data_IF_453091255190
#
_entry.id   IF_453091255190
#
_cell.length_a   1.000
_cell.length_b   1.000
_cell.length_c   1.000
_cell.angle_alpha   90.00
_cell.angle_beta   90.00
_cell.angle_gamma   90.00
#
_symmetry.space_group_name_H-M   'P 1'
#
loop_
_entity.id
_entity.type
_entity.pdbx_description
1 polymer ?
#
# COMPACT_ATOMS: atom_id res chain seq x y z
N UNK A 1 22.81 -15.37 9.35
CA UNK A 1 22.55 -15.26 7.72
C UNK A 1 20.88 -15.09 8.13
N UNK A 2 20.81 -13.42 7.52
CA UNK A 2 19.44 -13.48 7.33
C UNK A 2 18.97 -13.73 6.10
N UNK A 3 17.69 -14.92 6.19
CA UNK A 3 16.94 -15.44 5.32
C UNK A 3 16.45 -14.51 4.13
N UNK A 4 16.68 -14.64 2.75
CA UNK A 4 16.35 -13.63 1.84
C UNK A 4 14.87 -13.44 1.39
N UNK A 5 13.89 -14.45 1.81
CA UNK A 5 13.19 -14.49 2.00
C UNK A 5 11.95 -13.54 2.75
N UNK A 6 12.70 -13.41 4.53
CA UNK A 6 12.69 -12.33 5.50
C UNK A 6 12.37 -10.79 5.01
N UNK A 7 14.08 -10.80 4.20
CA UNK A 7 14.09 -9.38 3.59
C UNK A 7 13.43 -9.45 2.57
N UNK A 8 12.72 -9.99 1.62
CA UNK A 8 11.68 -9.61 0.65
C UNK A 8 10.03 -9.65 1.45
N UNK A 9 9.84 -10.39 2.46
CA UNK A 9 8.84 -9.90 2.94
C UNK A 9 8.74 -8.33 3.20
N UNK A 10 10.04 -7.98 4.84
CA UNK A 10 10.10 -6.70 4.86
C UNK A 10 10.00 -5.78 3.94
N UNK A 11 10.85 -5.84 2.51
CA UNK A 11 10.90 -5.18 1.91
C UNK A 11 9.28 -4.93 0.67
N UNK A 12 8.58 -5.51 0.68
CA UNK A 12 7.07 -6.15 0.29
C UNK A 12 6.37 -5.33 1.14
N UNK A 13 6.27 -5.58 2.54
CA UNK A 13 5.63 -4.40 3.25
C UNK A 13 6.14 -3.05 3.88
N UNK A 14 7.05 -2.51 3.70
CA UNK A 14 7.62 -1.47 3.63
C UNK A 14 7.25 -0.44 2.08
N UNK A 15 7.36 -0.60 1.00
CA UNK A 15 6.57 -0.48 -0.46
C UNK A 15 5.37 -0.75 -0.01
N UNK A 16 4.05 -1.66 0.44
CA UNK A 16 3.38 -0.85 0.75
C UNK A 16 2.66 0.39 1.64
N UNK A 17 3.88 0.25 2.52
CA UNK A 17 3.55 1.43 3.66
C UNK A 17 4.67 2.85 3.12
N UNK A 18 5.23 2.92 2.04
CA UNK A 18 5.97 3.91 1.19
C UNK A 18 4.87 4.51 0.11
N UNK A 19 4.13 3.32 -0.13
CA UNK A 19 2.61 3.68 -1.58
C UNK A 19 1.77 4.25 -0.53
N UNK A 20 1.31 3.52 0.66
CA UNK A 20 -0.29 4.49 0.88
C UNK A 20 0.51 5.70 1.94
N UNK A 21 1.52 5.96 1.99
CA UNK A 21 1.75 7.33 2.39
C UNK A 21 2.05 8.39 1.10
N UNK A 22 2.49 7.99 -0.11
CA UNK A 22 2.83 8.72 -1.17
C UNK A 22 1.33 9.24 -1.64
N UNK A 23 0.18 7.73 -1.08
CA UNK A 23 -1.03 8.77 -2.04
C UNK A 23 -1.58 9.55 -1.15
N UNK A 24 -1.32 9.04 0.16
CA UNK A 24 -1.73 10.62 1.04
C UNK A 24 -0.78 12.03 0.65
N UNK A 25 0.27 11.92 0.56
CA UNK A 25 0.46 13.13 -0.19
C UNK A 25 -0.26 13.34 -1.67
N UNK A 26 -0.72 12.67 -2.80
CA UNK A 26 -1.57 12.85 -3.44
C UNK A 26 -2.78 13.72 -3.33
N UNK A 27 -3.44 13.07 -2.08
CA UNK A 27 -4.40 13.45 -1.66
C UNK A 27 -4.63 14.93 -1.14
N UNK A 28 -3.46 14.93 -0.46
CA UNK A 28 -3.28 16.40 -0.11
C UNK A 28 -3.00 17.58 -1.17
N UNK A 29 -2.21 16.98 -2.15
CA UNK A 29 -1.83 18.00 -3.72
C UNK A 29 -3.34 18.15 -4.22
N UNK A 30 -4.01 17.12 -4.38
CA UNK A 30 -5.19 17.29 -4.96
C UNK A 30 -6.30 18.52 -4.11
N UNK A 31 -6.05 18.07 -2.59
CA UNK A 31 -7.13 19.63 -1.80
C UNK A 31 -6.38 21.00 -2.26
N UNK A 32 -4.75 20.71 -2.46
CA UNK A 32 -4.41 22.33 -2.23
C UNK A 32 -4.44 22.81 -3.92
N UNK A 33 -4.78 22.26 -5.22
CA UNK A 33 -4.81 21.99 -6.63
C UNK A 33 -6.65 22.54 -6.28
N UNK A 34 -7.28 21.91 -5.27
CA UNK A 34 -8.82 22.28 -5.24
C UNK A 34 -8.93 23.92 -4.98
N UNK A 35 -7.93 24.39 -3.88
CA UNK A 35 -8.02 25.23 -2.98
C UNK A 35 -7.68 26.65 -3.95
N UNK A 36 -6.45 26.15 -4.96
CA UNK A 36 -5.86 27.00 -6.44
C UNK A 36 -6.77 27.44 -7.32
N UNK A 37 -7.69 26.63 -7.88
CA UNK A 37 -8.73 26.54 -8.48
C UNK A 37 -9.72 27.47 -8.13
N UNK A 38 -10.09 26.66 -7.25
CA UNK A 38 -11.13 28.23 -6.51
C UNK A 38 -10.28 29.58 -5.89
N UNK A 39 -9.90 29.98 -5.65
CA UNK A 39 -9.18 31.23 -5.68
C UNK A 39 -8.95 31.67 -7.44
N UNK A 40 -8.49 30.87 -8.35
CA UNK A 40 -8.65 31.47 -9.86
C UNK A 40 -10.14 31.42 -10.39
N UNK A 41 -10.71 31.00 -10.52
CA UNK A 41 -12.12 30.72 -11.18
C UNK A 41 -13.17 30.74 -10.33
N UNK A 42 -13.36 31.18 -9.06
CA UNK A 42 -14.19 31.50 -8.03
C UNK A 42 -15.33 30.89 -8.09
N UNK A 43 -16.31 31.28 -8.63
CA UNK A 43 -17.92 30.46 -8.23
C UNK A 43 -18.18 29.99 -9.54
N UNK A 44 -17.19 30.09 -10.93
CA UNK A 44 -17.08 29.04 -12.38
C UNK A 44 -16.38 27.67 -11.93
N UNK A 45 -15.40 27.37 -10.46
CA UNK A 45 -15.44 26.41 -10.17
C UNK A 45 -16.47 25.51 -9.19
N UNK A 46 -17.26 26.61 -8.82
CA UNK A 46 -18.55 25.87 -8.16
C UNK A 46 -19.39 25.21 -9.40
N UNK A 47 -19.63 23.59 -9.34
CA UNK A 47 -20.36 22.88 -10.14
C UNK A 47 -19.37 21.85 -10.50
N UNK A 48 -19.87 21.41 -12.27
CA UNK A 48 -19.48 19.95 -12.40
C UNK A 48 -17.61 20.09 -12.45
N UNK A 49 -16.66 21.00 -11.98
CA UNK A 49 -15.64 20.87 -12.40
C UNK A 49 -14.81 20.30 -11.21
N UNK A 50 -15.83 21.11 -9.89
CA UNK A 50 -14.98 20.51 -8.52
C UNK A 50 -16.04 19.10 -8.41
N UNK A 51 -16.53 18.99 -8.78
CA UNK A 51 -17.34 17.06 -8.70
C UNK A 51 -16.87 16.21 -9.09
N UNK A 52 -16.12 16.63 -10.32
CA UNK A 52 -15.35 15.51 -11.33
C UNK A 52 -13.69 15.57 -10.21
N UNK A 53 -13.37 16.36 -9.88
CA UNK A 53 -12.32 16.62 -9.21
C UNK A 53 -12.32 15.13 -8.27
N UNK A 54 -13.20 15.67 -7.33
CA UNK A 54 -13.82 14.95 -5.98
C UNK A 54 -13.92 13.49 -6.45
N UNK A 55 -14.50 13.34 -7.21
CA UNK A 55 -14.86 12.09 -7.95
C UNK A 55 -13.82 10.94 -8.21
N UNK A 56 -13.05 11.65 -8.92
CA UNK A 56 -10.97 11.29 -9.11
C UNK A 56 -10.26 11.08 -8.29
N UNK A 57 -10.75 12.22 -6.97
CA UNK A 57 -9.55 11.81 -5.84
C UNK A 57 -10.54 10.47 -5.12
N UNK A 58 -12.00 10.60 -5.12
CA UNK A 58 -12.27 9.38 -4.61
C UNK A 58 -11.82 7.79 -4.88
N UNK A 59 -11.81 8.35 -6.19
CA UNK A 59 -11.59 6.71 -6.75
C UNK A 59 -10.05 6.35 -6.54
N UNK A 60 -8.77 7.45 -6.63
CA UNK A 60 -7.43 7.62 -6.26
C UNK A 60 -7.63 6.75 -4.86
N UNK A 61 -7.97 7.55 -4.22
CA UNK A 61 -7.98 7.34 -2.97
C UNK A 61 -8.49 5.21 -2.47
N UNK A 62 -9.63 4.84 -2.80
CA UNK A 62 -9.83 3.91 -2.88
C UNK A 62 -8.70 2.76 -3.61
N UNK A 63 -8.00 2.91 -4.63
CA UNK A 63 -6.92 1.78 -5.39
C UNK A 63 -6.19 2.26 -4.58
N UNK A 64 -5.13 3.26 -4.24
CA UNK A 64 -4.29 3.38 -3.49
C UNK A 64 -3.85 2.49 -2.15
N UNK A 65 -5.37 2.52 -1.07
CA UNK A 65 -6.02 1.70 -0.29
C UNK A 65 -5.71 -0.11 -0.86
N UNK A 66 -6.80 0.06 -1.45
CA UNK A 66 -6.03 -1.88 -2.21
C UNK A 66 -5.18 -1.62 -2.36
N UNK A 67 -4.32 -1.29 -3.12
CA UNK A 67 -2.78 -1.36 -3.87
C UNK A 67 -2.11 -1.46 -1.86
N UNK A 68 -1.67 -1.17 -0.97
CA UNK A 68 -1.30 -1.32 0.23
C UNK A 68 -1.86 -2.08 0.95
N UNK A 69 -3.21 -2.48 1.02
CA UNK A 69 -3.60 -3.92 1.60
C UNK A 69 -3.05 -5.23 0.69
N UNK A 70 -3.00 -5.05 -0.30
CA UNK A 70 -2.44 -5.92 -1.33
C UNK A 70 -1.14 -6.53 -1.46
N UNK A 71 -0.38 -5.37 -1.17
CA UNK A 71 1.56 -5.47 -0.57
C UNK A 71 1.01 -6.00 0.74
N UNK A 72 0.50 -5.52 1.71
CA UNK A 72 0.75 -6.27 3.43
C UNK A 72 0.18 -7.70 2.82
N UNK A 73 -1.16 -8.02 2.33
CA UNK A 73 -1.63 -9.78 2.41
C UNK A 73 -0.12 -10.81 2.29
N UNK A 74 0.52 -10.03 0.85
CA UNK A 74 1.20 -10.15 0.02
C UNK A 74 2.75 -10.58 1.16
N UNK A 75 2.68 -9.58 1.92
CA UNK A 75 4.06 -9.41 3.01
C UNK A 75 3.77 -10.58 3.70
N UNK A 76 2.72 -10.71 5.01
CA UNK A 76 2.21 -11.67 5.43
C UNK A 76 2.06 -13.37 5.25
N UNK A 77 1.60 -13.43 3.69
CA UNK A 77 1.59 -14.65 3.07
C UNK A 77 3.38 -15.14 3.24
N UNK A 78 4.11 -14.63 2.71
CA UNK A 78 4.97 -14.78 2.42
C UNK A 78 5.87 -15.49 3.52
N UNK A 79 5.89 -14.57 4.69
CA UNK A 79 6.43 -14.44 6.60
C UNK A 79 5.31 -15.97 6.66
N UNK A 80 4.43 -16.37 6.75
CA UNK A 80 3.47 -17.26 7.36
C UNK A 80 3.95 -18.42 6.38
N UNK A 81 4.54 -18.56 5.20
CA UNK A 81 4.98 -19.93 4.41
C UNK A 81 6.66 -19.99 4.56
N UNK A 82 7.54 -18.79 5.11
CA UNK A 82 8.63 -19.05 5.75
C UNK A 82 8.71 -20.02 7.03
N UNK A 83 7.78 -19.23 7.91
CA UNK A 83 7.34 -20.24 9.28
C UNK A 83 6.96 -21.41 9.50
N UNK A 84 6.32 -21.67 7.80
CA UNK A 84 5.58 -23.05 7.93
C UNK A 84 7.18 -24.13 7.43
N UNK A 85 7.72 -23.52 6.69
CA UNK A 85 9.05 -24.31 5.54
C UNK A 85 9.90 -24.24 6.96
N UNK A 86 10.40 -23.70 7.77
CA UNK A 86 11.22 -23.59 8.99
C UNK A 86 10.48 -24.71 9.77
N UNK A 87 9.13 -24.99 10.13
CA UNK A 87 8.46 -25.74 11.04
C UNK A 87 9.29 -27.01 10.10
N UNK A 88 8.36 -27.13 9.18
CA UNK A 88 8.97 -28.66 8.28
C UNK A 88 10.23 -29.11 8.46
N UNK A 89 11.04 -28.40 8.26
CA UNK A 89 12.75 -28.58 8.23
C UNK A 89 13.29 -28.74 9.58
N UNK A 90 12.84 -28.08 10.79
CA UNK A 90 12.61 -28.82 11.86
C UNK A 90 12.65 -30.45 12.29
N UNK A 91 10.91 -30.69 11.95
CA UNK A 91 10.02 -31.95 12.14
C UNK A 91 11.50 -32.75 11.36
N UNK A 92 11.52 -32.29 10.19
CA UNK A 92 12.35 -33.28 8.75
C UNK A 92 13.70 -33.58 9.39
N UNK A 93 14.52 -32.72 10.39
CA UNK A 93 15.91 -33.14 10.86
C UNK A 93 15.41 -33.73 12.16
N UNK A 94 14.51 -33.76 12.81
CA UNK A 94 14.12 -34.37 14.24
C UNK A 94 13.96 -35.89 13.50
N UNK A 95 13.23 -36.23 12.09
CA UNK A 95 13.08 -37.78 11.05
C UNK A 95 14.38 -38.32 10.95
N UNK A 96 15.54 -37.49 10.31
CA UNK A 96 16.36 -37.99 9.90
C UNK A 96 17.74 -37.92 10.70
N UNK A 97 17.62 -37.04 11.94
CA UNK A 97 18.32 -37.21 13.46
C UNK A 97 18.44 -38.56 14.22
N UNK A 98 17.88 -39.17 14.57
CA UNK A 98 17.68 -40.55 15.11
C UNK A 98 18.10 -41.52 14.91
#
# INVERSE_FOLDING_TARGET
MTDPMIKVSGAVSDMGSSTTTKAGQLIQLFEDLKKDAMAIAGEAWAGQAQQAFERAQAQWTVKANGLGNAHSEVGSAVVNNVENLINADIRAAGFFGG
#
